data_IF_294563057367
#
_entry.id   IF_294563057367
#
_cell.length_a   1.000
_cell.length_b   1.000
_cell.length_c   1.000
_cell.angle_alpha   90.00
_cell.angle_beta   90.00
_cell.angle_gamma   90.00
#
_symmetry.space_group_name_H-M   'P 1'
#
loop_
_entity.id
_entity.type
_entity.pdbx_description
1 polymer ?
#
# COMPACT_ATOMS: atom_id res chain seq x y z
N UNK A 1 11.47 -2.06 12.76
CA UNK A 1 9.87 -1.61 12.99
C UNK A 1 9.25 -2.73 14.45
N UNK A 2 9.39 -3.92 13.55
CA UNK A 2 8.66 -5.40 14.33
C UNK A 2 9.12 -4.89 15.44
N UNK A 3 10.39 -5.04 16.01
CA UNK A 3 10.62 -4.82 17.72
C UNK A 3 9.46 -3.44 18.15
N UNK A 4 9.94 -2.30 17.97
CA UNK A 4 8.78 -1.37 18.05
C UNK A 4 7.24 -1.64 18.21
N UNK A 5 6.55 -2.50 17.41
CA UNK A 5 5.00 -2.80 17.04
C UNK A 5 4.96 -3.94 18.65
N UNK A 6 6.19 -4.98 18.56
CA UNK A 6 5.72 -6.04 19.76
C UNK A 6 5.90 -4.91 20.83
N UNK A 7 7.02 -4.25 21.21
CA UNK A 7 6.50 -3.34 22.46
C UNK A 7 5.51 -2.68 22.60
N UNK A 8 5.00 -2.03 21.55
CA UNK A 8 4.32 -1.31 21.47
C UNK A 8 2.50 -1.92 22.15
N UNK A 9 2.75 -3.22 21.87
CA UNK A 9 1.53 -4.31 22.34
C UNK A 9 2.12 -5.10 23.62
N UNK A 10 2.98 -5.23 23.72
CA UNK A 10 3.22 -5.92 25.10
C UNK A 10 3.07 -5.30 26.25
N UNK A 11 4.10 -3.83 26.14
CA UNK A 11 4.32 -2.31 26.82
C UNK A 11 3.28 -1.70 26.79
N UNK A 12 2.08 -1.29 26.49
CA UNK A 12 1.54 -0.44 26.19
C UNK A 12 1.11 0.71 26.87
N UNK A 13 1.22 0.69 28.01
CA UNK A 13 1.23 2.07 29.02
C UNK A 13 2.49 2.52 28.95
N UNK A 14 3.63 1.78 28.48
CA UNK A 14 4.32 2.89 28.36
C UNK A 14 4.94 3.81 27.25
N UNK A 15 4.08 3.58 26.33
CA UNK A 15 3.74 4.56 25.03
C UNK A 15 2.26 5.42 25.19
N UNK A 16 1.39 4.86 25.36
CA UNK A 16 -0.32 5.52 25.47
C UNK A 16 -0.80 4.97 26.93
N UNK A 17 -0.30 5.59 27.75
CA UNK A 17 -0.94 5.33 29.60
C UNK A 17 -2.45 5.97 29.26
N UNK A 18 -3.29 5.14 30.09
CA UNK A 18 -4.38 4.56 30.47
C UNK A 18 -5.34 4.73 28.99
N UNK A 19 -4.77 4.16 27.96
CA UNK A 19 -5.47 3.53 26.92
C UNK A 19 -4.67 2.03 26.26
N UNK A 20 -4.40 1.35 27.73
CA UNK A 20 -3.49 0.22 27.27
C UNK A 20 -4.90 -1.12 26.58
N UNK A 21 -5.98 -0.93 27.08
CA UNK A 21 -6.59 -2.30 26.53
C UNK A 21 -6.45 -1.61 24.62
N UNK A 22 -7.03 -0.24 24.38
CA UNK A 22 -7.33 -0.08 23.00
C UNK A 22 -6.04 -0.76 22.44
N UNK A 23 -5.30 0.18 22.68
CA UNK A 23 -3.54 -0.23 21.99
C UNK A 23 -3.15 -1.72 22.29
N UNK A 24 -3.87 -2.45 23.32
CA UNK A 24 -3.58 -4.16 23.01
C UNK A 24 -4.10 -4.86 22.15
N UNK A 25 -5.80 -4.23 22.00
CA UNK A 25 -6.55 -4.48 20.78
C UNK A 25 -6.28 -3.95 19.13
N UNK A 26 -5.82 -2.87 18.89
CA UNK A 26 -5.21 -2.46 17.85
C UNK A 26 -3.93 -2.99 17.59
N UNK A 27 -2.89 -3.24 18.40
CA UNK A 27 -1.74 -3.95 17.65
C UNK A 27 -1.97 -5.21 17.68
N UNK A 28 -2.79 -6.17 18.23
CA UNK A 28 -3.23 -7.54 17.90
C UNK A 28 -2.67 -7.83 17.05
N UNK A 29 -2.72 -7.51 15.93
CA UNK A 29 -2.34 -8.27 14.54
C UNK A 29 -1.34 -8.27 14.24
N UNK A 30 -0.44 -7.05 15.02
CA UNK A 30 1.26 -7.16 14.55
C UNK A 30 1.96 -8.14 15.39
N UNK A 31 1.03 -8.61 16.69
CA UNK A 31 2.32 -9.25 17.35
C UNK A 31 2.67 -10.54 16.57
N UNK A 32 2.00 -11.42 16.01
CA UNK A 32 1.99 -12.88 15.64
C UNK A 32 2.78 -12.80 14.10
N UNK A 33 2.95 -11.63 13.81
CA UNK A 33 3.68 -11.03 12.47
C UNK A 33 5.17 -10.50 12.68
N UNK A 34 4.66 -9.44 13.62
CA UNK A 34 6.62 -9.12 14.91
C UNK A 34 7.65 -10.34 14.94
N UNK A 35 6.58 -11.21 15.93
CA UNK A 35 7.59 -12.17 16.12
C UNK A 35 8.38 -13.04 15.07
N UNK A 36 7.35 -13.26 13.98
CA UNK A 36 7.60 -14.23 12.98
C UNK A 36 8.62 -13.76 12.11
N UNK A 37 8.68 -12.29 12.35
CA UNK A 37 9.89 -11.48 11.32
C UNK A 37 11.10 -11.79 12.33
N UNK A 38 11.01 -11.39 14.14
CA UNK A 38 12.26 -11.67 14.86
C UNK A 38 12.57 -12.98 15.14
N UNK A 39 11.89 -14.38 14.11
CA UNK A 39 12.19 -15.56 14.43
C UNK A 39 11.63 -16.32 15.73
N UNK A 40 10.76 -15.59 15.98
CA UNK A 40 10.21 -15.64 18.10
C UNK A 40 9.15 -16.22 17.72
N UNK A 41 8.70 -17.18 18.78
CA UNK A 41 7.77 -18.05 18.99
C UNK A 41 6.64 -16.69 19.35
N UNK A 42 5.37 -17.20 19.70
CA UNK A 42 3.89 -16.04 19.36
C UNK A 42 3.36 -17.25 20.27
N UNK A 43 2.98 -16.26 21.94
CA UNK A 43 2.14 -16.98 22.76
C UNK A 43 0.65 -17.05 22.04
N UNK A 44 0.43 -15.89 21.19
CA UNK A 44 -1.23 -15.95 20.48
C UNK A 44 -1.00 -17.08 19.16
N UNK A 45 -0.22 -17.58 18.61
CA UNK A 45 -0.10 -18.88 17.93
C UNK A 45 0.92 -19.84 18.12
N UNK A 46 -0.01 -20.75 19.40
CA UNK A 46 0.90 -21.83 19.73
C UNK A 46 0.86 -22.69 19.32
N UNK A 47 2.43 -23.70 19.25
CA UNK A 47 2.46 -24.60 18.55
C UNK A 47 2.61 -24.39 16.95
N UNK A 48 2.62 -22.85 16.17
CA UNK A 48 3.19 -22.47 14.84
C UNK A 48 4.69 -22.06 15.25
N UNK A 49 5.64 -22.34 14.16
CA UNK A 49 6.88 -22.33 13.85
C UNK A 49 7.12 -20.69 13.62
N UNK A 50 7.79 -19.60 13.26
CA UNK A 50 8.17 -18.38 13.38
C UNK A 50 8.27 -18.06 11.71
N UNK A 51 8.60 -18.93 11.55
CA UNK A 51 8.85 -19.42 9.89
C UNK A 51 7.39 -19.02 9.25
N UNK A 52 6.62 -19.79 9.60
CA UNK A 52 4.66 -19.57 9.09
C UNK A 52 4.62 -18.41 9.76
N UNK A 53 4.95 -18.12 10.70
CA UNK A 53 4.40 -16.59 10.66
C UNK A 53 4.85 -15.57 10.08
N UNK A 54 6.13 -15.53 9.58
CA UNK A 54 7.37 -14.93 8.76
C UNK A 54 6.37 -14.54 7.35
N UNK A 55 6.10 -15.97 7.07
CA UNK A 55 4.85 -15.44 5.45
C UNK A 55 3.69 -15.65 5.76
N UNK A 56 3.05 -15.42 7.22
CA UNK A 56 1.69 -15.01 7.43
C UNK A 56 0.97 -16.37 6.81
N UNK A 57 1.19 -17.30 6.90
CA UNK A 57 0.47 -18.69 6.15
C UNK A 57 -0.98 -19.17 7.25
N UNK A 58 -0.92 -18.02 8.88
CA UNK A 58 -1.85 -18.37 9.78
C UNK A 58 -3.22 -17.71 9.20
N UNK A 59 -3.74 -16.91 8.09
CA UNK A 59 -5.21 -16.61 8.07
C UNK A 59 -5.20 -15.25 7.47
N UNK A 60 -3.83 -14.16 7.63
CA UNK A 60 -3.87 -13.15 7.20
C UNK A 60 -3.52 -13.09 5.70
N UNK A 61 -3.78 -14.09 4.86
CA UNK A 61 -3.13 -14.41 3.59
C UNK A 61 -3.83 -13.65 2.64
N UNK A 62 -3.92 -12.06 2.34
CA UNK A 62 -5.18 -11.32 1.16
C UNK A 62 -3.47 -10.13 1.59
N UNK A 63 -3.34 -9.51 0.24
CA UNK A 63 -2.59 -8.38 0.09
C UNK A 63 -3.33 -7.22 0.58
N UNK A 64 -3.08 -6.68 2.03
CA UNK A 64 -3.90 -5.33 2.61
C UNK A 64 -3.00 -4.32 2.77
N UNK A 65 -3.54 -3.08 2.27
CA UNK A 65 -3.05 -1.14 2.00
C UNK A 65 -2.22 -1.01 3.69
N UNK A 66 -2.04 -2.39 4.35
CA UNK A 66 -1.81 -1.88 5.64
C UNK A 66 -0.14 -0.99 5.74
N UNK A 67 0.73 -1.53 4.84
CA UNK A 67 1.95 -0.72 4.68
C UNK A 67 1.91 1.21 3.70
N UNK A 68 0.81 0.85 3.07
CA UNK A 68 0.39 2.21 2.58
C UNK A 68 -0.23 2.81 3.79
N UNK A 69 -0.78 2.61 4.88
CA UNK A 69 -1.23 3.47 5.71
C UNK A 69 -0.40 3.33 7.11
N UNK A 70 0.23 2.45 6.65
CA UNK A 70 1.37 2.84 8.63
C UNK A 70 2.54 3.59 7.81
N UNK A 71 3.29 3.33 6.84
CA UNK A 71 4.63 4.01 6.33
C UNK A 71 4.41 4.82 5.16
N UNK A 72 3.23 6.18 5.38
CA UNK A 72 2.72 6.95 4.25
C UNK A 72 3.65 8.15 4.04
N UNK A 73 4.64 7.93 5.20
CA UNK A 73 5.69 8.84 4.65
C UNK A 73 7.39 8.85 4.91
N UNK A 74 7.62 7.45 4.39
CA UNK A 74 8.88 6.82 4.68
C UNK A 74 9.92 6.89 3.53
N UNK A 75 8.90 7.81 2.01
CA UNK A 75 9.88 8.45 1.16
C UNK A 75 10.49 9.49 1.46
N UNK A 76 9.96 9.76 2.27
CA UNK A 76 10.40 11.61 2.78
C UNK A 76 11.67 12.01 3.25
N UNK A 77 11.91 10.29 3.81
CA UNK A 77 13.28 9.87 4.59
C UNK A 77 14.09 10.20 3.16
N UNK A 78 14.36 10.46 2.46
CA UNK A 78 15.24 9.72 1.06
C UNK A 78 15.02 10.70 -0.17
N UNK A 79 14.86 11.92 -0.15
CA UNK A 79 14.97 12.71 -1.38
C UNK A 79 15.85 12.55 -2.46
N UNK A 80 15.13 12.41 -3.56
CA UNK A 80 16.15 11.90 -4.66
C UNK A 80 16.89 10.89 -4.28
N UNK A 81 16.63 10.48 -3.61
CA UNK A 81 17.28 8.66 -3.68
C UNK A 81 15.85 7.61 -3.84
N UNK A 82 14.86 7.44 -4.85
CA UNK A 82 14.18 6.46 -4.83
C UNK A 82 14.21 5.46 -4.80
N UNK A 83 15.68 4.79 -5.21
CA UNK A 83 15.84 3.51 -5.26
C UNK A 83 16.23 2.98 -3.34
N UNK A 84 16.92 3.93 -2.39
CA UNK A 84 16.81 3.63 -1.18
C UNK A 84 16.11 3.60 -0.34
N UNK A 85 14.57 4.66 -0.84
CA UNK A 85 13.17 4.80 -0.58
C UNK A 85 12.70 3.49 -0.74
N UNK A 86 12.67 3.10 -2.11
CA UNK A 86 11.98 1.44 -2.08
C UNK A 86 12.43 0.31 -0.91
N UNK A 87 14.04 0.14 -1.00
CA UNK A 87 14.23 -0.82 -0.36
C UNK A 87 13.65 -0.64 1.36
N UNK A 88 13.97 0.44 1.44
CA UNK A 88 13.70 0.67 2.61
C UNK A 88 12.23 0.44 3.32
N UNK A 89 11.67 1.03 2.43
CA UNK A 89 9.97 0.63 2.48
C UNK A 89 9.89 -0.56 2.66
N UNK A 90 10.01 -1.30 1.77
CA UNK A 90 10.28 -2.40 0.99
C UNK A 90 10.31 -3.69 2.33
N UNK A 91 11.63 -3.53 2.99
CA UNK A 91 11.86 -3.83 4.20
C UNK A 91 11.09 -3.33 5.54
N UNK A 92 10.53 -2.56 5.42
CA UNK A 92 9.96 -1.92 6.78
C UNK A 92 8.14 -2.43 6.80
N UNK A 93 7.88 -2.90 5.73
CA UNK A 93 6.62 -3.19 5.20
C UNK A 93 6.59 -5.04 5.48
N UNK A 94 7.18 -5.60 6.33
CA UNK A 94 7.99 -6.89 6.18
C UNK A 94 6.32 -7.19 7.16
N UNK A 95 5.05 -6.86 7.25
CA UNK A 95 3.70 -7.17 7.21
C UNK A 95 3.30 -7.11 6.20
N UNK A 96 3.27 -6.74 5.57
CA UNK A 96 2.44 -7.15 4.10
C UNK A 96 2.98 -7.83 3.56
N UNK A 97 2.06 -8.63 2.32
CA UNK A 97 2.17 -9.98 1.68
C UNK A 97 1.88 -9.68 -0.21
N UNK A 98 2.82 -10.01 -0.68
CA UNK A 98 2.82 -10.34 -2.38
C UNK A 98 2.84 -8.46 -2.47
N UNK A 99 2.15 -8.19 -3.46
CA UNK A 99 2.01 -7.23 -4.47
C UNK A 99 1.92 -5.48 -3.34
N UNK A 100 1.47 -6.42 -2.32
CA UNK A 100 1.23 -5.16 -1.34
C UNK A 100 2.56 -3.89 -0.78
N UNK A 101 3.57 -5.45 -0.40
CA UNK A 101 4.83 -4.96 0.26
C UNK A 101 5.47 -3.87 -1.75
N UNK A 102 5.33 -4.05 -2.44
CA UNK A 102 5.81 -4.12 -3.79
C UNK A 102 5.17 -1.95 -3.57
N UNK A 103 3.15 -2.36 -3.50
CA UNK A 103 2.65 -1.28 -3.40
C UNK A 103 3.40 0.02 -2.26
N UNK A 104 4.02 -0.74 -1.04
CA UNK A 104 4.51 0.69 -0.43
C UNK A 104 5.37 0.66 -0.81
N UNK A 105 6.73 0.23 -1.21
CA UNK A 105 7.93 0.27 -1.84
C UNK A 105 7.73 1.21 -3.18
N UNK A 106 6.83 1.23 -3.79
CA UNK A 106 6.93 2.36 -5.18
C UNK A 106 5.87 3.44 -4.36
N UNK A 107 4.99 3.34 -3.68
CA UNK A 107 4.65 4.66 -3.22
C UNK A 107 5.89 5.74 -2.40
N UNK A 108 6.71 4.96 -1.77
CA UNK A 108 8.27 5.68 -0.77
C UNK A 108 9.00 5.91 -2.49
N UNK A 109 9.03 5.68 -3.44
CA UNK A 109 10.01 5.70 -4.85
C UNK A 109 9.31 6.99 -5.20
N UNK A 110 7.86 7.14 -5.34
CA UNK A 110 7.35 8.53 -5.89
C UNK A 110 7.60 9.30 -5.49
N UNK A 111 7.14 9.52 -4.06
CA UNK A 111 7.52 10.34 -2.70
C UNK A 111 8.88 10.75 -3.21
N UNK A 112 9.79 10.08 -2.85
CA UNK A 112 11.37 10.53 -3.16
C UNK A 112 11.57 11.37 -4.31
N UNK A 113 10.97 10.76 -5.26
CA UNK A 113 11.03 11.78 -6.82
C UNK A 113 10.24 12.60 -6.87
N UNK A 114 8.77 12.83 -6.21
CA UNK A 114 7.74 13.79 -6.18
C UNK A 114 8.93 15.27 -5.19
N UNK A 115 9.83 14.72 -4.65
CA UNK A 115 10.68 15.95 -3.61
C UNK A 115 12.02 16.23 -4.34
N UNK A 116 12.42 15.38 -5.39
CA UNK A 116 13.28 16.13 -6.25
C UNK A 116 12.82 16.85 -7.45
N UNK A 117 11.38 17.28 -7.33
CA UNK A 117 10.82 18.62 -8.36
C UNK A 117 10.18 17.50 -9.54
N UNK A 118 10.14 16.31 -9.36
CA UNK A 118 9.83 15.98 -10.87
C UNK A 118 8.70 15.80 -11.31
N UNK A 119 8.66 16.12 -12.30
CA UNK A 119 7.04 16.01 -12.84
C UNK A 119 6.23 14.46 -12.85
N UNK A 120 4.55 15.03 -12.44
CA UNK A 120 4.11 13.84 -12.07
C UNK A 120 3.88 12.93 -13.21
N UNK A 121 4.38 12.80 -14.85
CA UNK A 121 4.16 11.58 -15.30
C UNK A 121 5.69 11.06 -15.06
N UNK A 122 6.89 11.49 -14.69
CA UNK A 122 7.67 11.19 -14.50
C UNK A 122 7.88 10.65 -13.62
N UNK A 123 7.59 10.92 -12.43
CA UNK A 123 7.50 10.19 -10.86
C UNK A 123 6.42 8.97 -11.11
N UNK A 124 5.39 8.61 -11.82
CA UNK A 124 4.50 7.63 -12.16
C UNK A 124 5.50 6.71 -12.52
N UNK A 125 5.57 6.96 -14.04
CA UNK A 125 6.48 5.90 -15.15
C UNK A 125 7.42 5.44 -14.64
N UNK A 126 8.81 6.48 -14.07
CA UNK A 126 9.54 5.97 -13.68
C UNK A 126 9.59 4.95 -12.53
N UNK A 127 8.69 5.61 -11.66
CA UNK A 127 8.59 4.50 -10.44
C UNK A 127 7.77 2.82 -10.88
N UNK A 128 7.10 2.91 -11.41
CA UNK A 128 6.50 1.89 -11.68
C UNK A 128 7.54 0.85 -13.01
N UNK A 129 8.24 1.73 -13.51
CA UNK A 129 9.88 0.89 -14.40
C UNK A 129 10.94 0.16 -13.60
N UNK A 130 10.52 1.11 -11.89
CA UNK A 130 11.80 0.45 -11.02
C UNK A 130 12.10 -1.03 -10.53
N UNK A 131 13.09 -1.48 -10.85
CA UNK A 131 13.76 -2.90 -9.88
C UNK A 131 14.51 -3.40 -8.99
N UNK A 132 14.52 -2.48 -7.76
CA UNK A 132 15.76 -2.22 -7.21
C UNK A 132 16.27 -3.84 -6.26
N UNK A 133 14.91 -4.46 -6.41
CA UNK A 133 15.42 -5.58 -5.39
C UNK A 133 14.90 -7.44 -6.54
N UNK A 134 15.13 -6.55 -7.63
CA UNK A 134 15.45 -7.73 -8.95
C UNK A 134 14.44 -8.82 -8.79
N UNK A 135 13.35 -8.04 -8.34
CA UNK A 135 12.14 -9.23 -8.62
C UNK A 135 11.11 -9.91 -9.67
N UNK A 136 11.97 -9.01 -10.85
CA UNK A 136 11.78 -9.45 -12.14
C UNK A 136 12.22 -11.06 -12.74
N UNK A 137 11.67 -11.97 -12.64
CA UNK A 137 12.06 -13.65 -13.47
C UNK A 137 11.34 -13.96 -14.32
N UNK A 138 11.54 -15.35 -14.28
CA UNK A 138 10.83 -16.16 -15.36
C UNK A 138 9.09 -16.80 -14.90
N UNK A 139 8.39 -16.20 -14.50
CA UNK A 139 7.29 -16.36 -14.69
C UNK A 139 6.69 -14.95 -14.06
N UNK A 140 7.02 -13.76 -14.28
CA UNK A 140 6.46 -12.55 -14.54
C UNK A 140 7.60 -11.60 -13.93
N UNK A 141 6.91 -10.27 -13.60
CA UNK A 141 7.53 -9.38 -13.23
C UNK A 141 6.59 -8.92 -11.45
N UNK A 142 7.09 -7.76 -10.69
CA UNK A 142 5.93 -7.29 -9.84
C UNK A 142 4.59 -6.66 -10.34
N UNK A 143 3.51 -7.69 -9.63
CA UNK A 143 2.25 -7.21 -10.18
C UNK A 143 1.54 -6.00 -10.47
N UNK A 144 2.08 -4.77 -9.88
CA UNK A 144 1.57 -3.39 -9.66
C UNK A 144 2.38 -3.11 -10.97
N UNK A 145 3.73 -3.51 -11.03
CA UNK A 145 4.30 -2.50 -12.04
C UNK A 145 4.19 -3.31 -13.25
N UNK A 146 3.37 -4.52 -13.94
CA UNK A 146 2.60 -5.08 -15.07
C UNK A 146 1.67 -4.47 -15.14
N UNK A 147 0.87 -4.98 -14.49
CA UNK A 147 -0.98 -4.14 -14.34
C UNK A 147 -1.24 -2.55 -14.72
N UNK A 148 -0.45 -1.83 -13.86
CA UNK A 148 -0.80 -0.87 -13.45
C UNK A 148 -0.90 0.37 -15.00
N UNK A 149 0.62 0.19 -15.69
CA UNK A 149 0.68 0.41 -16.92
C UNK A 149 -0.31 0.08 -17.55
N UNK A 150 -1.04 -0.77 -18.16
CA UNK A 150 -2.43 -1.34 -18.55
C UNK A 150 -3.58 -0.61 -18.49
N UNK A 151 -3.95 -0.54 -17.19
CA UNK A 151 -4.84 0.99 -16.31
C UNK A 151 -4.64 1.94 -16.85
N UNK A 152 -3.29 2.49 -16.96
CA UNK A 152 -3.19 4.03 -17.28
C UNK A 152 -3.09 4.33 -18.22
N UNK A 153 -3.38 3.31 -19.30
CA UNK A 153 -3.14 3.42 -20.94
C UNK A 153 -4.46 3.20 -21.31
N UNK A 154 -5.38 2.41 -20.62
CA UNK A 154 -7.50 2.87 -20.59
C UNK A 154 -7.67 4.18 -19.57
N UNK A 155 -7.11 4.61 -19.15
CA UNK A 155 -7.22 5.88 -18.63
C UNK A 155 -6.80 7.45 -19.21
N UNK A 156 -6.09 6.95 -20.11
CA UNK A 156 -5.49 8.14 -20.96
C UNK A 156 -7.03 8.63 -21.40
N UNK A 157 -6.53 10.12 -21.29
CA UNK A 157 -7.86 11.05 -22.07
C UNK A 157 -8.92 11.24 -21.35
N UNK A 158 -8.85 10.59 -20.22
CA UNK A 158 -10.15 11.04 -19.17
C UNK A 158 -9.80 11.52 -18.30
N UNK A 159 -10.83 12.83 -17.58
CA UNK A 159 -11.17 13.30 -16.59
C UNK A 159 -11.91 13.72 -15.78
N UNK A 160 -12.03 14.34 -14.60
CA UNK A 160 -12.73 14.95 -13.24
C UNK A 160 -13.82 13.36 -13.64
N UNK A 161 -15.50 13.77 -13.04
CA UNK A 161 -16.03 12.63 -13.34
C UNK A 161 -15.99 11.20 -14.10
N UNK A 162 -15.77 11.99 -15.60
CA UNK A 162 -15.63 10.81 -16.29
C UNK A 162 -14.19 9.69 -15.95
N UNK A 163 -13.52 10.03 -15.51
CA UNK A 163 -11.78 9.37 -14.91
C UNK A 163 -12.63 8.44 -13.74
N UNK A 164 -13.22 9.31 -12.77
CA UNK A 164 -13.79 8.82 -11.40
C UNK A 164 -14.63 7.58 -11.56
N UNK A 165 -15.67 7.65 -12.58
CA UNK A 165 -16.82 6.72 -12.95
C UNK A 165 -16.23 5.63 -13.62
N UNK A 166 -14.32 6.06 -14.56
CA UNK A 166 -13.98 4.65 -15.52
C UNK A 166 -13.25 3.75 -14.30
N UNK A 167 -12.56 4.69 -13.27
CA UNK A 167 -12.33 4.16 -12.00
C UNK A 167 -12.77 2.93 -11.32
N UNK A 168 -13.99 3.49 -10.80
CA UNK A 168 -14.87 2.57 -10.18
C UNK A 168 -15.24 1.46 -10.63
N UNK A 169 -15.56 1.19 -11.88
CA UNK A 169 -15.90 0.47 -13.03
C UNK A 169 -14.79 -0.48 -13.14
N UNK A 170 -13.60 0.13 -13.09
CA UNK A 170 -12.40 -0.86 -13.59
C UNK A 170 -11.89 -1.38 -12.53
N UNK A 171 -11.94 -1.06 -11.18
CA UNK A 171 -11.49 -1.51 -9.99
C UNK A 171 -12.65 -2.17 -9.00
N UNK A 172 -13.74 -2.36 -9.30
CA UNK A 172 -15.17 -3.11 -8.79
C UNK A 172 -14.62 -4.13 -7.88
N UNK A 173 -13.88 -5.12 -8.51
CA UNK A 173 -13.40 -6.25 -8.22
C UNK A 173 -12.08 -6.17 -6.75
N UNK A 174 -11.74 -5.29 -6.43
CA UNK A 174 -10.94 -4.85 -5.70
C UNK A 174 -11.30 -4.24 -4.52
N UNK A 175 -11.35 -5.04 -3.38
CA UNK A 175 -11.30 -4.33 -1.87
C UNK A 175 -11.01 -2.84 -1.84
N UNK A 176 -11.58 -2.09 -1.23
CA UNK A 176 -10.80 -0.55 -0.61
C UNK A 176 -9.69 -0.90 0.09
N UNK A 177 -9.55 -1.58 0.38
CA UNK A 177 -8.00 -2.17 1.22
C UNK A 177 -7.10 -2.53 0.27
N UNK A 178 -7.60 -2.74 -0.66
CA UNK A 178 -6.42 -3.05 -1.63
C UNK A 178 -5.44 -2.48 -2.33
N UNK A 179 -4.42 -2.58 -2.06
CA UNK A 179 -2.74 -1.21 -2.68
C UNK A 179 -3.13 -1.54 -4.01
N UNK A 180 -2.93 -2.18 -5.07
CA UNK A 180 -3.50 -2.04 -6.54
C UNK A 180 -4.42 -0.79 -6.73
N UNK A 181 -5.55 -1.32 -5.80
CA UNK A 181 -6.41 -0.53 -6.30
C UNK A 181 -6.34 1.12 -5.81
N UNK A 182 -5.68 1.45 -4.60
CA UNK A 182 -5.28 2.45 -3.93
C UNK A 182 -4.11 3.27 -4.79
N UNK A 183 -3.20 2.86 -5.36
CA UNK A 183 -1.81 3.37 -6.55
C UNK A 183 -2.78 3.27 -8.01
N UNK A 184 -3.40 2.49 -8.27
CA UNK A 184 -4.15 2.78 -9.54
C UNK A 184 -5.04 3.95 -9.57
N UNK A 185 -5.77 4.59 -8.30
CA UNK A 185 -6.64 5.67 -8.53
C UNK A 185 -5.36 6.81 -7.87
N UNK A 186 -4.32 6.84 -7.21
CA UNK A 186 -3.55 7.81 -7.28
C UNK A 186 -3.08 8.05 -8.18
N UNK A 187 -2.23 7.25 -8.93
CA UNK A 187 -1.51 7.67 -10.07
C UNK A 187 -2.28 8.22 -11.52
N UNK A 188 -3.54 7.44 -11.62
CA UNK A 188 -4.57 8.14 -13.08
C UNK A 188 -5.05 9.50 -12.56
N UNK A 189 -5.25 9.61 -11.26
CA UNK A 189 -5.90 11.14 -10.60
C UNK A 189 -4.64 12.17 -11.06
N UNK A 190 -3.34 11.85 -10.68
CA UNK A 190 -2.33 12.73 -10.35
C UNK A 190 -1.60 12.49 -12.11
N UNK A 191 -1.73 11.94 -13.01
CA UNK A 191 -1.75 11.65 -14.51
C UNK A 191 -2.50 12.97 -15.49
N UNK A 192 -4.12 12.35 -14.89
CA UNK A 192 -5.25 13.34 -15.21
C UNK A 192 -4.82 14.80 -15.37
N UNK A 193 -4.87 15.21 -14.05
CA UNK A 193 -5.09 16.39 -13.29
C UNK A 193 -3.72 17.09 -12.92
N UNK A 194 -2.03 16.84 -13.49
CA UNK A 194 -0.84 17.27 -12.99
C UNK A 194 -0.88 18.50 -12.68
N UNK A 195 -1.18 19.44 -13.50
CA UNK A 195 -1.61 20.54 -12.71
C UNK A 195 -2.79 21.41 -12.00
N UNK A 196 -3.65 20.52 -11.71
CA UNK A 196 -4.62 21.10 -10.97
C UNK A 196 -4.26 19.71 -9.43
N UNK A 197 -3.97 19.96 -8.57
CA UNK A 197 -3.86 19.01 -7.52
C UNK A 197 -5.21 19.08 -6.20
N UNK A 198 -6.37 19.78 -7.10
CA UNK A 198 -7.37 20.14 -6.38
C UNK A 198 -8.56 19.01 -7.00
N UNK A 199 -8.82 18.95 -8.32
CA UNK A 199 -9.48 18.46 -9.16
C UNK A 199 -8.48 16.30 -9.12
N UNK A 200 -7.09 16.56 -8.80
CA UNK A 200 -6.59 15.35 -8.85
C UNK A 200 -7.16 14.44 -7.52
N UNK A 201 -7.15 15.24 -6.23
CA UNK A 201 -7.91 14.93 -4.90
C UNK A 201 -9.48 14.67 -5.07
N UNK A 202 -10.71 15.56 -5.92
CA UNK A 202 -11.47 15.16 -5.99
C UNK A 202 -11.64 13.76 -6.79
N UNK A 203 -11.17 13.66 -7.94
CA UNK A 203 -11.33 12.46 -8.88
C UNK A 203 -10.66 11.01 -7.65
N UNK A 204 -9.34 11.35 -6.62
CA UNK A 204 -9.72 9.96 -6.38
C UNK A 204 -10.21 10.02 -4.88
N UNK A 205 -10.87 10.72 -4.20
CA UNK A 205 -11.95 10.51 -3.32
C UNK A 205 -13.32 10.30 -3.67
N UNK A 206 -13.61 10.71 -4.97
CA UNK A 206 -15.03 10.32 -5.12
C UNK A 206 -14.83 8.28 -5.83
N UNK A 207 -14.33 7.98 -5.62
CA UNK A 207 -14.96 6.50 -6.31
C UNK A 207 -15.79 6.04 -5.52
N UNK A 208 -16.30 4.97 -6.22
CA UNK A 208 -18.17 4.41 -5.76
C UNK A 208 -17.71 2.67 -5.79
N UNK A 209 -18.58 2.11 -4.69
CA UNK A 209 -18.82 0.80 -4.90
C UNK A 209 -20.04 0.48 -5.63
N UNK A 210 -19.33 -0.28 -7.27
CA UNK A 210 -20.87 -0.95 -7.76
C UNK A 210 -21.29 -2.29 -7.37
N UNK A 211 -22.30 -2.53 -7.73
CA UNK A 211 -22.97 -3.63 -7.76
C UNK A 211 -22.89 -4.22 -8.73
N UNK A 212 -23.07 -5.69 -8.95
CA UNK A 212 -22.74 -6.57 -9.96
C UNK A 212 -23.33 -6.17 -11.67
N UNK A 213 -24.15 -5.34 -11.54
CA UNK A 213 -24.95 -4.84 -12.66
C UNK A 213 -24.13 -3.84 -13.45
N UNK A 214 -22.82 -3.14 -11.95
CA UNK A 214 -21.91 -2.07 -12.27
C UNK A 214 -23.00 -0.73 -12.10
N UNK A 215 -23.98 -0.73 -10.99
CA UNK A 215 -24.87 0.50 -10.94
C UNK A 215 -24.48 0.84 -9.49
N UNK A 216 -24.28 2.40 -9.21
CA UNK A 216 -23.64 2.70 -8.13
C UNK A 216 -24.15 2.93 -6.75
N UNK A 217 -23.78 2.24 -5.75
CA UNK A 217 -24.40 1.47 -4.39
C UNK A 217 -24.18 2.67 -3.31
N UNK A 218 -22.86 3.24 -3.15
CA UNK A 218 -22.31 4.26 -2.39
C UNK A 218 -21.35 4.33 -2.45
N UNK A 219 -20.25 5.88 -1.97
CA UNK A 219 -18.69 5.94 -1.96
C UNK A 219 -18.15 4.73 -1.51
N UNK A 220 -17.07 4.73 -2.22
CA UNK A 220 -16.16 3.44 -1.44
C UNK A 220 -15.73 4.19 -0.70
N UNK A 221 -15.56 3.58 0.36
CA UNK A 221 -14.78 4.35 1.69
C UNK A 221 -14.50 3.18 2.78
N UNK A 222 -13.75 3.40 3.50
CA UNK A 222 -12.65 2.74 4.64
C UNK A 222 -13.45 2.94 6.17
N UNK A 223 -14.31 3.73 5.69
CA UNK A 223 -15.15 3.85 7.56
C UNK A 223 -15.98 2.56 7.72
#
# INVERSE_FOLDING_TARGET
MAQRLLDVYERPGDFFPNYEELVRGQFEMWEGASRGFLGEESPRYPGVPPAALATRSVGLNYPTMAGLLALPSVGLLFPADPEAAYRAAYEAAFFDIGYAREATALLAAAQSMALAGKAPAVVVYETLAMDPLHLRGYFGGPFIGEKLPVLLKQAAGKKGEELANFLSSALRHFSVFDPYRALAIACTALLAHADDPWQALLVAANQGDLDEAGKWRRYADID
#
